data_IF_472211474444
#
_entry.id   IF_472211474444
#
_cell.length_a   1.000
_cell.length_b   1.000
_cell.length_c   1.000
_cell.angle_alpha   90.00
_cell.angle_beta   90.00
_cell.angle_gamma   90.00
#
_symmetry.space_group_name_H-M   'P 1'
#
loop_
_entity.id
_entity.type
_entity.pdbx_description
1 polymer ?
#
# COMPACT_ATOMS: atom_id res chain seq x y z
N UNK A 1 -18.86 -23.16 13.06
CA UNK A 1 -18.57 -21.61 12.76
C UNK A 1 -18.77 -21.74 11.09
N UNK A 2 -19.31 -20.73 10.59
CA UNK A 2 -19.53 -20.20 9.63
C UNK A 2 -18.06 -19.87 8.80
N UNK A 3 -18.21 -20.59 7.79
CA UNK A 3 -16.56 -20.58 6.91
C UNK A 3 -16.88 -18.97 6.77
N UNK A 4 -15.20 -18.17 6.36
CA UNK A 4 -15.51 -16.52 5.92
C UNK A 4 -15.51 -17.06 4.04
N UNK A 5 -15.93 -16.21 3.34
CA UNK A 5 -15.60 -16.80 1.77
C UNK A 5 -13.94 -16.29 1.62
N UNK A 6 -14.04 -17.23 0.98
CA UNK A 6 -12.14 -16.59 0.18
C UNK A 6 -12.30 -15.42 -0.81
N UNK A 7 -11.12 -14.88 -0.62
CA UNK A 7 -10.84 -13.27 -1.21
C UNK A 7 -10.19 -13.86 -2.68
N UNK A 8 -11.10 -13.08 -3.91
CA UNK A 8 -10.64 -13.13 -5.09
C UNK A 8 -10.37 -14.21 -5.92
N UNK A 9 -10.63 -15.47 -5.80
CA UNK A 9 -11.39 -16.14 -7.13
C UNK A 9 -13.11 -16.45 -6.44
N UNK A 10 -13.36 -15.91 -8.38
CA UNK A 10 -15.08 -16.25 -8.66
C UNK A 10 -15.04 -17.91 -8.12
N UNK A 11 -15.51 -18.20 -7.64
CA UNK A 11 -16.39 -19.81 -8.28
C UNK A 11 -18.21 -19.61 -7.30
N UNK A 12 -19.04 -20.25 -8.29
CA UNK A 12 -20.86 -19.66 -7.64
C UNK A 12 -20.77 -21.07 -6.84
N UNK A 13 -19.89 -20.68 -5.73
CA UNK A 13 -20.79 -22.15 -4.84
C UNK A 13 -20.57 -21.50 -3.36
N UNK A 14 -21.43 -20.74 -2.93
CA UNK A 14 -22.78 -21.34 -1.78
C UNK A 14 -23.89 -20.17 -2.24
N UNK A 15 -25.03 -20.83 -2.73
CA UNK A 15 -26.28 -20.12 -2.44
C UNK A 15 -26.74 -19.73 -3.76
N UNK A 16 -26.41 -20.30 -5.12
CA UNK A 16 -27.15 -20.11 -6.51
C UNK A 16 -28.07 -21.47 -6.40
N UNK A 17 -28.97 -20.55 -6.86
CA UNK A 17 -30.11 -21.69 -7.37
C UNK A 17 -29.26 -21.88 -9.33
N UNK A 18 -29.41 -23.11 -9.26
CA UNK A 18 -29.17 -23.35 -10.55
C UNK A 18 -30.32 -22.98 -11.92
N UNK A 19 -31.41 -22.24 -11.59
CA UNK A 19 -32.65 -22.18 -12.27
C UNK A 19 -32.84 -21.10 -12.65
N UNK A 20 -32.52 -20.70 -14.08
CA UNK A 20 -32.97 -19.28 -14.11
C UNK A 20 -34.06 -18.83 -14.10
N UNK A 21 -35.35 -19.64 -13.79
CA UNK A 21 -36.45 -19.24 -13.24
C UNK A 21 -36.49 -18.58 -12.07
N UNK A 22 -34.96 -18.60 -11.42
CA UNK A 22 -35.28 -17.62 -10.01
C UNK A 22 -34.66 -16.51 -10.53
N UNK A 23 -34.62 -15.72 -11.41
CA UNK A 23 -34.30 -14.42 -11.52
C UNK A 23 -35.79 -13.79 -12.05
N UNK A 24 -36.83 -14.30 -12.08
CA UNK A 24 -38.48 -14.60 -11.89
C UNK A 24 -38.91 -14.10 -13.10
N UNK A 25 -39.10 -12.97 -13.31
CA UNK A 25 -39.24 -12.18 -14.94
C UNK A 25 -38.13 -12.10 -15.68
N UNK A 26 -37.24 -12.20 -15.11
CA UNK A 26 -35.76 -11.41 -15.99
C UNK A 26 -35.32 -12.60 -16.41
N UNK A 27 -35.74 -13.59 -16.69
CA UNK A 27 -35.17 -14.44 -18.00
C UNK A 27 -34.14 -14.61 -18.85
N UNK A 28 -33.44 -13.70 -18.87
CA UNK A 28 -32.60 -13.17 -19.93
C UNK A 28 -31.35 -13.90 -19.97
N UNK A 29 -30.43 -14.13 -21.46
CA UNK A 29 -29.22 -14.58 -21.38
C UNK A 29 -28.55 -14.19 -20.56
N UNK A 30 -27.31 -14.76 -20.50
CA UNK A 30 -26.00 -14.37 -19.61
C UNK A 30 -25.70 -12.85 -20.13
N UNK A 31 -25.08 -13.46 -22.05
CA UNK A 31 -24.82 -12.30 -22.62
C UNK A 31 -25.29 -10.77 -22.56
N UNK A 32 -26.85 -11.53 -22.47
CA UNK A 32 -27.64 -10.03 -22.16
C UNK A 32 -27.14 -8.81 -21.00
N UNK A 33 -27.52 -9.85 -19.77
CA UNK A 33 -27.09 -9.66 -18.70
C UNK A 33 -26.28 -8.71 -18.49
N UNK A 34 -25.07 -8.94 -19.60
CA UNK A 34 -23.52 -8.46 -19.60
C UNK A 34 -23.64 -7.51 -20.12
N UNK A 35 -24.46 -7.27 -21.07
CA UNK A 35 -24.84 -5.89 -21.82
C UNK A 35 -25.18 -4.69 -21.22
N UNK A 36 -26.97 -5.24 -20.41
CA UNK A 36 -27.03 -4.56 -19.60
C UNK A 36 -25.99 -3.77 -18.56
N UNK A 37 -25.25 -4.56 -17.76
CA UNK A 37 -24.19 -3.83 -17.07
C UNK A 37 -23.30 -3.10 -17.33
N UNK A 38 -22.85 -3.27 -18.79
CA UNK A 38 -21.90 -2.81 -19.55
C UNK A 38 -22.78 -1.56 -20.02
N UNK A 39 -23.35 -0.98 -19.95
CA UNK A 39 -24.27 0.61 -19.82
C UNK A 39 -24.09 1.38 -18.81
N UNK A 40 -23.99 0.65 -17.60
CA UNK A 40 -23.32 1.42 -16.00
C UNK A 40 -22.25 2.23 -16.70
N UNK A 41 -22.00 3.35 -15.98
CA UNK A 41 -20.47 3.99 -16.42
C UNK A 41 -20.54 4.65 -14.79
N UNK A 42 -19.33 5.85 -14.81
CA UNK A 42 -18.52 5.80 -13.13
C UNK A 42 -19.72 7.12 -12.70
N UNK A 43 -20.67 7.75 -13.69
CA UNK A 43 -21.96 8.56 -13.17
C UNK A 43 -22.79 7.84 -12.76
N UNK A 44 -23.61 6.65 -13.31
CA UNK A 44 -24.81 6.13 -12.95
C UNK A 44 -24.55 4.29 -12.06
N UNK A 45 -23.39 4.54 -11.43
CA UNK A 45 -22.79 3.09 -11.08
C UNK A 45 -23.43 2.78 -9.46
N UNK A 46 -23.84 3.85 -9.02
CA UNK A 46 -25.38 3.19 -8.06
C UNK A 46 -26.54 2.42 -8.54
N UNK A 47 -27.19 2.66 -9.85
CA UNK A 47 -28.04 1.79 -10.10
C UNK A 47 -27.36 0.43 -10.46
N UNK A 48 -26.56 0.23 -11.01
CA UNK A 48 -25.94 -0.90 -11.12
C UNK A 48 -26.16 -2.02 -9.29
N UNK A 49 -25.29 -0.90 -8.26
CA UNK A 49 -25.07 -1.66 -7.43
C UNK A 49 -26.91 -2.08 -6.71
N UNK A 50 -27.67 -1.24 -6.93
CA UNK A 50 -29.14 -1.45 -6.87
C UNK A 50 -29.36 -3.06 -7.48
N UNK A 51 -28.83 -3.14 -8.76
CA UNK A 51 -29.45 -3.83 -9.62
C UNK A 51 -29.45 -5.28 -9.06
N UNK A 52 -27.79 -5.11 -8.70
CA UNK A 52 -27.02 -6.02 -8.08
C UNK A 52 -27.79 -7.20 -6.97
N UNK A 53 -28.04 -5.53 -5.93
CA UNK A 53 -28.84 -5.88 -4.86
C UNK A 53 -30.49 -6.94 -5.12
N UNK A 54 -30.99 -6.66 -6.30
CA UNK A 54 -32.04 -7.69 -6.18
C UNK A 54 -31.93 -9.66 -6.34
N UNK A 55 -31.19 -9.78 -7.20
CA UNK A 55 -30.41 -10.97 -6.85
C UNK A 55 -28.81 -11.45 -7.32
N UNK A 56 -28.56 -12.73 -6.20
CA UNK A 56 -27.91 -13.08 -6.09
C UNK A 56 -26.53 -13.27 -7.45
N UNK A 57 -27.47 -13.76 -8.50
CA UNK A 57 -26.68 -13.93 -9.99
C UNK A 57 -26.58 -12.42 -10.28
N UNK A 58 -27.28 -11.42 -10.46
CA UNK A 58 -26.75 -10.18 -11.15
C UNK A 58 -26.18 -9.59 -9.76
N UNK A 59 -25.61 -9.67 -8.91
CA UNK A 59 -24.94 -9.54 -7.52
C UNK A 59 -23.71 -9.71 -8.45
N UNK A 60 -23.13 -10.89 -8.58
CA UNK A 60 -22.27 -11.71 -9.03
C UNK A 60 -22.08 -10.82 -10.31
N UNK A 61 -22.65 -10.82 -11.47
CA UNK A 61 -22.20 -9.61 -12.98
C UNK A 61 -22.26 -8.07 -12.22
N UNK A 62 -23.24 -7.69 -11.54
CA UNK A 62 -22.63 -6.09 -11.23
C UNK A 62 -21.48 -6.00 -10.20
N UNK A 63 -21.25 -7.10 -9.68
CA UNK A 63 -20.03 -6.47 -8.63
C UNK A 63 -18.50 -6.75 -9.46
N UNK A 64 -18.57 -7.50 -10.56
CA UNK A 64 -17.66 -7.84 -12.26
C UNK A 64 -17.45 -5.66 -12.71
N UNK A 65 -18.47 -5.78 -12.65
CA UNK A 65 -18.57 -4.58 -13.72
C UNK A 65 -18.12 -3.19 -12.68
N UNK A 66 -18.85 -3.31 -11.58
CA UNK A 66 -18.27 -2.27 -10.80
C UNK A 66 -16.61 -1.95 -10.19
N UNK A 67 -16.44 -3.45 -10.02
CA UNK A 67 -14.84 -3.28 -9.90
C UNK A 67 -13.82 -3.12 -11.14
N UNK A 68 -14.35 -3.47 -12.19
CA UNK A 68 -13.95 -3.13 -13.72
C UNK A 68 -13.87 -1.35 -13.42
N UNK A 69 -14.67 -0.93 -13.03
CA UNK A 69 -14.60 0.72 -13.47
C UNK A 69 -14.00 1.29 -12.37
N UNK A 70 -14.12 0.91 -10.94
CA UNK A 70 -13.28 1.03 -9.78
C UNK A 70 -11.74 1.06 -10.13
N UNK A 71 -11.59 0.04 -10.89
CA UNK A 71 -9.99 -0.68 -11.19
C UNK A 71 -9.70 0.32 -11.99
N UNK A 72 -10.16 0.80 -12.85
CA UNK A 72 -9.98 1.64 -14.16
C UNK A 72 -9.76 3.17 -13.87
N UNK A 73 -10.46 3.11 -12.69
CA UNK A 73 -10.43 4.45 -12.02
C UNK A 73 -9.36 4.65 -10.85
N UNK A 74 -9.09 3.55 -9.82
CA UNK A 74 -8.38 4.14 -9.11
C UNK A 74 -7.30 3.34 -9.10
N UNK A 75 -7.10 2.78 -9.95
CA UNK A 75 -5.50 2.12 -10.70
C UNK A 75 -5.08 2.37 -12.26
N UNK A 76 -4.99 3.27 -12.23
CA UNK A 76 -4.72 3.68 -13.80
C UNK A 76 -3.24 3.26 -14.31
N UNK A 77 -2.28 3.09 -12.78
CA UNK A 77 -0.90 3.10 -13.13
C UNK A 77 -0.76 1.31 -13.04
N UNK A 78 -1.83 0.21 -13.01
CA UNK A 78 -1.80 -0.94 -13.10
C UNK A 78 -1.14 -1.50 -14.45
N UNK A 79 -0.52 -2.56 -14.36
CA UNK A 79 0.29 -2.88 -15.61
C UNK A 79 0.90 -1.50 -16.19
N UNK A 80 1.32 -0.53 -15.80
CA UNK A 80 1.72 0.73 -16.48
C UNK A 80 3.05 0.85 -16.27
N UNK A 81 4.47 1.44 -17.24
CA UNK A 81 5.38 2.24 -16.27
C UNK A 81 5.54 2.98 -15.00
N UNK A 82 5.65 2.81 -14.02
CA UNK A 82 5.79 3.91 -13.09
C UNK A 82 7.64 3.97 -12.76
N UNK A 83 7.72 5.37 -12.47
CA UNK A 83 8.95 5.96 -11.82
C UNK A 83 8.63 7.10 -10.92
N UNK A 84 9.32 7.24 -10.03
CA UNK A 84 9.33 8.61 -9.16
C UNK A 84 10.34 9.12 -9.18
N UNK A 85 10.26 10.35 -9.55
CA UNK A 85 11.48 11.59 -10.17
C UNK A 85 12.04 12.17 -9.10
N UNK A 86 12.90 12.68 -9.00
CA UNK A 86 13.77 13.68 -8.41
C UNK A 86 13.62 15.00 -9.22
N UNK A 87 13.17 15.61 -8.01
CA UNK A 87 13.33 16.99 -8.35
C UNK A 87 14.93 18.00 -9.13
N UNK A 88 16.03 17.21 -8.75
CA UNK A 88 17.45 17.74 -9.62
C UNK A 88 17.64 16.72 -10.76
N UNK A 89 16.89 16.01 -10.86
CA UNK A 89 17.08 14.76 -12.23
C UNK A 89 17.47 15.66 -13.41
N UNK A 90 18.73 15.48 -13.97
CA UNK A 90 19.30 15.75 -15.52
C UNK A 90 18.52 15.41 -16.50
N UNK A 91 18.37 15.59 -17.58
CA UNK A 91 17.74 15.20 -18.52
C UNK A 91 18.53 14.04 -19.35
N UNK A 92 19.85 14.02 -19.54
CA UNK A 92 20.91 12.90 -19.69
C UNK A 92 20.73 11.95 -19.05
N UNK A 93 20.45 12.39 -17.85
CA UNK A 93 20.50 11.05 -16.64
C UNK A 93 19.46 10.11 -16.49
N UNK A 94 18.78 9.60 -17.53
CA UNK A 94 17.21 8.59 -17.42
C UNK A 94 17.92 7.71 -16.90
N UNK A 95 16.79 6.39 -16.22
CA UNK A 95 17.04 5.13 -16.48
C UNK A 95 17.05 4.52 -17.99
N UNK A 96 17.63 3.38 -18.41
CA UNK A 96 17.78 3.09 -19.57
C UNK A 96 16.79 2.31 -20.33
N UNK A 97 16.11 3.05 -21.43
CA UNK A 97 14.97 2.57 -21.98
C UNK A 97 13.73 2.86 -21.29
N UNK A 98 13.81 3.87 -20.40
CA UNK A 98 12.40 4.38 -19.78
C UNK A 98 11.42 5.02 -20.93
N UNK A 99 12.20 6.37 -22.34
CA UNK A 99 11.36 6.51 -22.56
C UNK A 99 11.68 5.67 -24.18
N UNK A 100 10.16 5.46 -25.13
CA UNK A 100 10.09 5.34 -26.05
C UNK A 100 10.24 6.32 -26.80
N UNK A 101 10.47 5.59 -28.13
CA UNK A 101 10.96 6.65 -29.26
C UNK A 101 10.53 7.82 -29.71
N UNK A 102 8.69 7.51 -29.44
CA UNK A 102 7.78 8.69 -29.42
C UNK A 102 7.69 9.78 -28.79
N UNK A 103 8.01 9.45 -27.48
CA UNK A 103 8.02 10.03 -26.22
C UNK A 103 9.36 10.96 -25.95
N UNK A 104 10.80 10.47 -26.86
CA UNK A 104 11.65 11.39 -26.84
C UNK A 104 12.16 12.50 -27.08
N UNK A 105 11.20 12.77 -27.43
CA UNK A 105 10.77 14.30 -28.68
C UNK A 105 10.43 15.27 -27.64
N UNK A 106 9.52 14.77 -26.48
CA UNK A 106 8.93 15.33 -25.64
C UNK A 106 9.73 15.28 -24.25
N UNK A 107 9.89 14.50 -24.22
CA UNK A 107 10.50 13.59 -22.70
C UNK A 107 11.81 13.90 -22.54
N UNK A 108 12.84 13.69 -23.66
CA UNK A 108 14.15 13.64 -23.19
C UNK A 108 14.70 14.81 -22.99
N UNK A 109 15.89 14.87 -22.20
CA UNK A 109 16.53 16.01 -21.69
C UNK A 109 16.09 17.48 -21.22
N UNK A 110 16.61 18.32 -21.29
CA UNK A 110 16.28 19.71 -20.13
C UNK A 110 15.67 20.26 -20.86
N UNK A 111 14.05 21.20 -19.84
CA UNK A 111 13.45 22.27 -20.64
C UNK A 111 15.00 23.70 -20.79
N UNK A 112 14.47 24.00 -21.71
CA UNK A 112 15.61 25.35 -22.26
C UNK A 112 15.14 26.45 -21.16
N UNK A 113 16.41 27.10 -20.93
CA UNK A 113 16.64 27.81 -19.81
C UNK A 113 16.12 29.46 -20.46
N UNK A 114 15.05 29.51 -19.55
CA UNK A 114 14.39 30.76 -19.69
C UNK A 114 14.69 32.03 -18.85
N UNK A 115 15.24 33.26 -19.17
CA UNK A 115 15.96 33.93 -17.90
C UNK A 115 15.27 34.99 -17.10
N UNK A 116 14.40 34.46 -17.69
CA UNK A 116 12.89 35.21 -16.35
C UNK A 116 12.36 35.10 -15.08
N UNK A 117 12.36 33.38 -15.40
CA UNK A 117 11.27 32.78 -14.40
C UNK A 117 11.53 31.36 -14.13
N UNK A 118 12.28 30.62 -14.40
CA UNK A 118 12.71 29.33 -13.30
C UNK A 118 12.48 27.86 -13.68
N UNK A 119 12.15 27.45 -14.42
CA UNK A 119 11.40 25.96 -14.45
C UNK A 119 13.29 25.69 -15.31
N UNK A 120 13.69 25.17 -14.09
CA UNK A 120 15.20 23.75 -14.50
C UNK A 120 14.74 22.52 -14.30
N UNK A 121 15.14 22.15 -15.14
CA UNK A 121 15.31 20.76 -14.72
C UNK A 121 15.27 19.34 -16.28
N UNK A 122 15.35 18.50 -15.98
CA UNK A 122 14.86 17.56 -16.66
C UNK A 122 13.22 17.61 -17.48
N UNK A 123 13.27 17.46 -18.81
CA UNK A 123 11.76 17.51 -19.09
C UNK A 123 10.87 16.93 -18.38
N UNK A 124 11.22 15.45 -18.59
CA UNK A 124 10.41 14.57 -17.40
C UNK A 124 10.09 14.38 -16.19
N UNK A 125 11.01 15.28 -15.27
CA UNK A 125 10.19 15.80 -13.78
C UNK A 125 8.78 16.64 -14.24
N UNK A 126 9.03 17.32 -15.05
CA UNK A 126 7.93 18.31 -15.72
C UNK A 126 7.00 18.28 -16.35
N UNK A 127 6.91 16.49 -16.38
CA UNK A 127 5.79 16.17 -18.70
C UNK A 127 4.39 16.62 -17.75
N UNK A 128 4.45 16.77 -16.38
CA UNK A 128 3.02 17.12 -15.88
C UNK A 128 1.91 17.78 -16.45
N UNK A 129 1.49 17.05 -17.02
CA UNK A 129 -0.08 17.15 -17.43
C UNK A 129 -1.07 16.54 -17.25
N UNK A 130 -1.36 15.31 -16.24
CA UNK A 130 -2.44 14.66 -15.82
C UNK A 130 -2.42 14.74 -14.67
N UNK A 131 -2.86 15.87 -13.91
CA UNK A 131 -3.31 15.04 -12.88
C UNK A 131 -4.07 14.20 -11.94
N UNK A 132 -3.39 12.96 -11.82
CA UNK A 132 -4.35 12.02 -10.89
C UNK A 132 -4.29 12.32 -9.98
N UNK A 133 -5.77 13.23 -9.27
CA UNK A 133 -5.76 13.47 -8.20
C UNK A 133 -6.86 12.60 -7.49
N UNK A 134 -6.11 11.50 -6.81
CA UNK A 134 -6.30 9.96 -6.70
C UNK A 134 -7.73 10.55 -5.25
N UNK A 135 -7.35 11.88 -4.42
CA UNK A 135 -8.45 11.96 -3.72
C UNK A 135 -9.46 12.49 -4.29
N UNK A 136 -9.80 12.96 -5.22
CA UNK A 136 -11.05 13.44 -5.78
C UNK A 136 -11.83 12.29 -6.34
N UNK A 137 -10.70 11.64 -7.14
CA UNK A 137 -11.28 10.39 -8.00
C UNK A 137 -11.96 9.79 -6.51
N UNK A 138 -11.51 9.44 -6.11
CA UNK A 138 -11.94 8.27 -4.67
C UNK A 138 -13.62 9.15 -4.01
N UNK A 139 -12.83 10.42 -3.56
CA UNK A 139 -14.31 10.93 -3.17
C UNK A 139 -15.16 11.10 -4.24
N UNK A 140 -15.21 10.99 -4.87
CA UNK A 140 -16.21 11.10 -6.17
C UNK A 140 -17.15 9.85 -6.14
N UNK A 141 -15.93 8.90 -6.24
CA UNK A 141 -16.52 7.17 -6.12
C UNK A 141 -17.47 7.24 -4.69
N UNK A 142 -16.72 7.47 -3.67
CA UNK A 142 -16.96 7.37 -2.51
C UNK A 142 -18.82 8.07 -2.08
N UNK A 143 -18.38 9.52 -2.87
CA UNK A 143 -19.74 10.45 -2.81
C UNK A 143 -20.91 10.17 -3.54
N UNK A 144 -20.74 8.55 -4.74
CA UNK A 144 -22.02 8.20 -4.88
C UNK A 144 -22.56 7.72 -4.45
N UNK A 145 -21.97 6.92 -2.74
CA UNK A 145 -22.65 5.66 -2.37
C UNK A 145 -22.84 6.20 -0.75
N UNK A 146 -22.83 7.68 -1.03
CA UNK A 146 -23.77 8.39 0.38
C UNK A 146 -25.27 8.64 0.69
N UNK A 147 -26.10 7.97 0.06
CA UNK A 147 -26.99 7.49 0.49
C UNK A 147 -27.93 6.21 0.61
N UNK A 148 -27.21 5.23 0.77
CA UNK A 148 -27.41 4.21 1.82
C UNK A 148 -28.16 3.90 2.73
N UNK A 149 -28.20 5.48 2.99
CA UNK A 149 -28.76 5.30 4.74
C UNK A 149 -30.40 4.88 5.00
N UNK A 150 -31.13 4.89 3.33
CA UNK A 150 -32.29 4.61 3.51
C UNK A 150 -32.56 3.29 3.46
N UNK A 151 -31.42 2.07 3.54
CA UNK A 151 -31.59 0.70 3.18
C UNK A 151 -31.48 0.15 4.49
N UNK A 152 -32.49 -0.52 4.59
CA UNK A 152 -31.73 -1.75 6.35
C UNK A 152 -30.26 -2.50 6.44
N UNK A 153 -30.21 -2.84 7.39
CA UNK A 153 -29.20 -2.47 7.79
C UNK A 153 -28.14 -4.28 7.51
N UNK A 154 -29.44 -5.29 7.17
CA UNK A 154 -29.11 -6.29 6.32
C UNK A 154 -28.07 -6.03 4.34
N UNK A 155 -29.29 -5.20 4.05
CA UNK A 155 -28.97 -4.15 2.64
C UNK A 155 -27.72 -3.46 2.35
N UNK A 156 -27.81 -2.79 3.35
CA UNK A 156 -26.87 -1.61 3.84
C UNK A 156 -25.29 -2.82 3.54
N UNK A 157 -24.78 -3.63 4.40
CA UNK A 157 -24.08 -4.86 4.35
C UNK A 157 -23.77 -5.18 3.18
N UNK A 158 -24.32 -5.90 2.53
CA UNK A 158 -24.62 -6.13 0.55
C UNK A 158 -24.49 -5.33 0.09
N UNK A 159 -24.63 -4.16 -0.28
CA UNK A 159 -24.55 -2.66 -0.30
C UNK A 159 -22.74 -2.51 -0.38
N UNK A 160 -22.62 -2.45 0.86
CA UNK A 160 -20.97 -2.60 0.91
C UNK A 160 -20.40 -2.94 0.56
N UNK A 161 -20.44 -4.60 0.78
CA UNK A 161 -19.70 -5.49 0.30
C UNK A 161 -20.00 -5.99 -1.48
N UNK A 162 -20.90 -5.06 -2.20
CA UNK A 162 -20.50 -4.64 -3.64
C UNK A 162 -19.75 -3.96 -3.86
N UNK A 163 -19.78 -2.27 -3.06
CA UNK A 163 -19.01 -1.04 -3.98
C UNK A 163 -17.54 -0.97 -3.26
N UNK A 164 -17.47 -1.71 -1.98
CA UNK A 164 -16.25 -1.69 -0.93
C UNK A 164 -15.21 -3.10 -1.55
N UNK A 165 -13.85 -2.78 -1.99
CA UNK A 165 -12.72 -3.83 -2.24
C UNK A 165 -12.47 -4.34 -1.26
N UNK A 166 -13.06 -5.74 -1.16
CA UNK A 166 -12.36 -6.50 -0.24
C UNK A 166 -11.06 -7.27 -0.39
N UNK A 167 -10.03 -6.49 0.35
CA UNK A 167 -8.92 -6.77 0.63
C UNK A 167 -8.59 -8.21 1.57
N UNK A 168 -9.05 -8.62 1.69
CA UNK A 168 -8.44 -9.40 3.31
C UNK A 168 -7.65 -10.51 2.64
N UNK A 169 -6.79 -11.40 3.44
CA UNK A 169 -6.30 -12.10 3.02
C UNK A 169 -6.76 -13.64 3.58
N UNK A 170 -7.15 -14.80 3.30
CA UNK A 170 -7.45 -15.92 3.67
C UNK A 170 -6.23 -16.78 4.67
N UNK A 171 -5.25 -16.06 4.01
CA UNK A 171 -3.89 -16.66 4.91
C UNK A 171 -3.11 -18.15 4.04
N UNK A 172 -3.65 -18.13 3.03
CA UNK A 172 -2.75 -18.96 1.94
C UNK A 172 -1.82 -18.53 1.40
N UNK A 173 -0.85 -19.55 1.26
CA UNK A 173 0.22 -18.51 0.27
C UNK A 173 0.02 -18.53 -1.21
N UNK A 174 -1.26 -18.83 -1.62
CA UNK A 174 -1.95 -19.07 -3.02
C UNK A 174 -2.30 -17.55 -3.14
N UNK A 175 -3.28 -17.18 -2.27
CA UNK A 175 -3.92 -16.01 -2.38
C UNK A 175 -3.31 -14.67 -1.71
N UNK A 176 -2.08 -14.90 -1.14
CA UNK A 176 -1.30 -14.14 -0.77
C UNK A 176 -1.08 -12.54 -1.95
N UNK A 177 -1.46 -11.46 -1.39
CA UNK A 177 -1.00 -10.25 -1.60
C UNK A 177 0.69 -10.46 -2.22
N UNK A 178 1.00 -9.56 -3.61
CA UNK A 178 2.10 -9.35 -4.13
C UNK A 178 2.22 -7.75 -4.87
N UNK A 179 3.42 -7.10 -4.66
CA UNK A 179 3.97 -6.18 -5.44
C UNK A 179 4.46 -7.23 -7.00
N UNK A 180 3.81 -7.21 -8.21
CA UNK A 180 4.27 -7.76 -9.08
C UNK A 180 5.41 -6.68 -9.83
N UNK A 181 6.16 -6.89 -10.66
CA UNK A 181 7.42 -6.50 -11.40
C UNK A 181 6.95 -7.10 -12.63
N UNK A 182 6.08 -6.77 -13.43
CA UNK A 182 6.49 -7.13 -14.55
C UNK A 182 6.96 -7.31 -15.96
N UNK A 183 7.69 -6.48 -15.83
CA UNK A 183 9.27 -6.08 -17.05
C UNK A 183 10.38 -7.52 -16.37
N UNK A 184 10.14 -7.99 -15.27
CA UNK A 184 11.46 -8.90 -15.27
C UNK A 184 10.87 -9.93 -14.10
N UNK A 185 9.64 -9.91 -14.57
CA UNK A 185 8.86 -11.19 -14.00
C UNK A 185 9.37 -11.34 -12.43
N UNK A 186 9.54 -10.43 -11.55
CA UNK A 186 9.98 -10.62 -10.50
C UNK A 186 8.76 -10.06 -9.25
N UNK A 187 8.65 -10.33 -7.89
CA UNK A 187 7.48 -10.23 -6.86
C UNK A 187 7.97 -10.19 -5.92
N UNK A 188 6.72 -9.61 -5.25
CA UNK A 188 7.49 -9.50 -3.57
C UNK A 188 6.16 -9.56 -2.64
N UNK A 189 6.10 -10.63 -1.98
CA UNK A 189 5.34 -11.35 -1.15
C UNK A 189 5.00 -10.08 0.27
N UNK A 190 3.39 -9.90 0.47
CA UNK A 190 3.33 -9.11 1.36
C UNK A 190 3.80 -9.14 3.00
N UNK A 191 3.71 -11.10 2.98
CA UNK A 191 4.16 -11.61 4.42
C UNK A 191 5.68 -10.84 4.53
N UNK A 192 6.62 -11.13 3.81
CA UNK A 192 7.70 -10.38 3.89
C UNK A 192 7.51 -8.80 5.19
N UNK A 193 7.11 -8.16 4.01
CA UNK A 193 6.44 -6.71 4.57
C UNK A 193 6.15 -6.86 6.13
N UNK A 194 5.14 -7.87 6.48
CA UNK A 194 4.55 -7.76 7.40
C UNK A 194 5.06 -8.05 8.83
N UNK A 195 6.83 -9.36 8.92
CA UNK A 195 7.63 -9.72 9.12
C UNK A 195 8.43 -8.66 9.63
N UNK A 196 8.49 -7.33 8.90
CA UNK A 196 9.35 -6.17 9.41
C UNK A 196 8.52 -5.03 10.75
N UNK A 197 7.29 -5.30 10.52
CA UNK A 197 6.77 -4.54 11.42
C UNK A 197 5.76 -5.52 12.65
N UNK A 198 5.78 -7.18 12.17
CA UNK A 198 4.89 -7.79 13.72
C UNK A 198 3.34 -7.55 13.39
N UNK A 199 3.34 -7.00 11.70
CA UNK A 199 1.62 -5.94 11.91
C UNK A 199 0.93 -7.63 10.78
N UNK A 200 -0.51 -7.62 10.95
CA UNK A 200 -1.17 -8.66 10.53
C UNK A 200 -1.31 -7.96 9.03
N UNK A 201 -1.34 -8.92 7.91
CA UNK A 201 -1.40 -8.65 6.72
C UNK A 201 -2.62 -8.21 6.44
N UNK A 202 -2.84 -6.60 6.24
CA UNK A 202 -4.58 -6.68 5.37
C UNK A 202 -4.73 -5.97 4.26
N UNK A 203 -4.25 -7.22 3.71
CA UNK A 203 -4.13 -7.11 1.89
C UNK A 203 -2.89 -6.41 1.49
N UNK A 204 -2.84 -5.35 0.13
CA UNK A 204 -1.79 -4.84 -0.21
C UNK A 204 -0.98 -4.12 0.87
N UNK A 205 -1.56 -3.89 2.22
CA UNK A 205 -1.43 -3.05 3.41
C UNK A 205 -0.71 -3.57 4.60
N UNK A 206 0.37 -3.24 5.28
CA UNK A 206 0.00 -3.74 6.80
C UNK A 206 -0.34 -2.61 7.57
N UNK A 207 -0.94 -2.61 8.53
CA UNK A 207 -0.78 -1.91 9.94
C UNK A 207 0.02 -0.34 9.63
N UNK A 208 -0.70 0.74 9.04
CA UNK A 208 -0.83 2.16 9.25
C UNK A 208 0.73 2.42 8.80
N UNK A 209 1.48 2.01 8.39
CA UNK A 209 3.08 2.36 8.00
C UNK A 209 3.75 1.65 7.66
N UNK A 210 3.63 0.53 6.80
CA UNK A 210 4.66 0.06 6.06
C UNK A 210 4.25 -1.21 4.74
N UNK A 211 4.04 -1.29 3.68
CA UNK A 211 2.78 -1.69 2.91
C UNK A 211 3.63 -1.87 1.38
N UNK A 212 3.26 -2.68 0.30
CA UNK A 212 3.76 -2.69 -0.87
C UNK A 212 3.79 -1.78 -1.77
N UNK A 213 3.42 -0.53 -1.57
CA UNK A 213 3.25 0.50 -2.00
C UNK A 213 4.48 1.48 -1.46
N UNK A 214 4.99 1.17 -0.31
CA UNK A 214 6.19 1.75 0.06
C UNK A 214 7.80 0.78 0.04
N UNK A 215 7.35 -0.69 -0.30
CA UNK A 215 8.58 -1.34 -1.04
C UNK A 215 8.66 -0.84 -2.53
N UNK A 216 7.63 -0.56 -3.41
CA UNK A 216 8.04 -0.03 -4.38
C UNK A 216 8.24 1.09 -4.51
N UNK A 217 8.60 2.31 -4.01
CA UNK A 217 8.88 3.52 -3.98
C UNK A 217 10.16 3.67 -3.60
N UNK A 218 10.30 2.16 -2.74
CA UNK A 218 12.07 1.89 -2.49
C UNK A 218 12.55 1.96 -3.85
N UNK A 219 12.14 1.14 -4.79
CA UNK A 219 12.49 0.58 -5.56
C UNK A 219 12.76 1.41 -7.60
N UNK A 220 11.43 2.06 -7.14
CA UNK A 220 11.31 2.98 -7.84
C UNK A 220 11.60 4.03 -8.41
N UNK A 221 12.21 4.59 -7.58
CA UNK A 221 12.93 6.15 -7.00
C UNK A 221 14.30 6.63 -7.99
N UNK A 222 14.45 7.67 -8.64
CA UNK A 222 15.51 8.14 -9.60
C UNK A 222 15.44 9.29 -9.62
N UNK A 223 17.19 9.68 -9.25
CA UNK A 223 17.59 10.87 -9.00
C UNK A 223 18.91 11.36 -9.99
N UNK A 224 19.34 12.31 -10.22
CA UNK A 224 20.83 12.67 -10.72
C UNK A 224 21.36 12.80 -9.42
N UNK A 225 20.82 13.31 -8.39
CA UNK A 225 21.18 14.10 -6.74
C UNK A 225 21.02 12.71 -5.82
N UNK A 226 21.96 12.59 -5.21
CA UNK A 226 21.95 11.28 -4.01
C UNK A 226 21.50 11.70 -2.66
N UNK A 227 21.01 12.83 -2.74
CA UNK A 227 20.54 13.29 -1.67
C UNK A 227 19.35 13.16 -1.74
N UNK A 228 18.33 12.66 -0.50
CA UNK A 228 16.93 12.48 -0.42
C UNK A 228 16.04 12.44 0.57
N UNK A 229 17.29 13.72 1.18
CA UNK A 229 16.25 14.22 2.49
C UNK A 229 15.90 13.38 4.06
N UNK A 230 16.80 12.23 3.44
CA UNK A 230 16.33 11.20 4.96
C UNK A 230 17.65 10.49 5.69
N UNK A 231 17.25 9.84 6.39
CA UNK A 231 18.98 9.31 7.28
C UNK A 231 19.52 8.35 6.79
N UNK A 232 18.78 7.40 5.96
CA UNK A 232 19.30 6.39 4.74
C UNK A 232 20.35 7.02 3.72
N UNK A 233 21.86 6.45 3.84
CA UNK A 233 22.79 6.80 2.87
C UNK A 233 23.36 6.32 1.67
N UNK A 234 21.95 4.93 1.69
CA UNK A 234 22.40 4.23 0.35
C UNK A 234 21.42 4.86 -0.67
N UNK A 235 22.10 3.88 -2.07
CA UNK A 235 21.17 4.19 -3.18
C UNK A 235 19.38 4.47 -3.40
N UNK A 236 19.07 4.70 -2.53
CA UNK A 236 17.75 5.11 -2.64
C UNK A 236 16.88 5.62 -3.92
N UNK A 237 17.80 7.01 -4.83
CA UNK A 237 18.17 7.39 -5.91
C UNK A 237 18.58 6.96 -6.92
N UNK A 238 18.72 5.33 -6.79
CA UNK A 238 18.60 4.63 -7.75
C UNK A 238 17.89 3.33 -8.13
N UNK A 239 16.71 3.93 -7.67
CA UNK A 239 15.70 2.58 -7.61
C UNK A 239 16.15 1.45 -9.09
N UNK A 240 16.38 0.21 -8.68
CA UNK A 240 16.93 -0.78 -10.00
C UNK A 240 15.51 -1.39 -10.50
N UNK A 241 14.05 -0.74 -10.44
CA UNK A 241 12.64 -1.11 -10.64
C UNK A 241 12.08 0.39 -11.35
N UNK A 242 12.79 1.27 -11.25
CA UNK A 242 12.78 2.51 -12.04
C UNK A 242 12.46 2.39 -13.35
N UNK A 243 10.64 2.57 -13.55
CA UNK A 243 10.61 2.30 -15.33
C UNK A 243 9.41 1.41 -15.70
N UNK A 244 9.54 0.52 -14.51
CA UNK A 244 9.33 -0.57 -14.90
C UNK A 244 7.70 -0.80 -14.83
N UNK A 245 7.15 -2.11 -15.81
CA UNK A 245 5.86 -2.56 -15.62
C UNK A 245 4.98 -3.15 -13.92
N UNK A 246 4.27 -2.43 -13.19
CA UNK A 246 3.89 -2.98 -12.24
C UNK A 246 2.61 -3.56 -11.74
N UNK A 247 2.55 -4.64 -11.34
CA UNK A 247 0.54 -4.57 -10.84
C UNK A 247 0.97 -4.98 -9.03
N UNK A 248 -0.10 -4.41 -8.46
CA UNK A 248 -0.43 -4.93 -7.03
C UNK A 248 -1.45 -5.93 -7.06
N UNK A 249 -1.25 -7.14 -7.13
CA UNK A 249 -2.36 -8.16 -7.02
C UNK A 249 -2.31 -9.24 -6.30
N UNK A 250 -2.33 -10.52 -6.39
CA UNK A 250 -2.45 -12.02 -5.23
C UNK A 250 -2.03 -12.81 -6.52
N UNK A 251 -1.41 -13.80 -5.64
CA UNK A 251 -0.09 -14.94 -6.46
C UNK A 251 -0.76 -15.60 -7.37
N UNK A 252 -2.53 -15.98 -7.04
CA UNK A 252 -3.06 -17.01 -7.89
C UNK A 252 -3.66 -16.24 -9.02
N UNK A 253 -3.75 -14.74 -8.95
CA UNK A 253 -4.18 -13.96 -10.19
C UNK A 253 -2.87 -14.02 -11.30
N UNK A 254 -1.43 -13.76 -10.36
CA UNK A 254 -0.49 -13.77 -11.28
C UNK A 254 -0.53 -15.19 -12.23
N UNK A 255 -1.23 -16.75 -11.79
CA UNK A 255 -1.06 -17.47 -12.34
C UNK A 255 -1.76 -18.00 -13.12
N UNK A 256 -2.84 -17.39 -13.09
CA UNK A 256 -4.10 -17.85 -13.73
C UNK A 256 -4.83 -16.76 -14.45
N UNK A 257 -4.46 -15.10 -14.44
CA UNK A 257 -4.87 -14.39 -15.53
C UNK A 257 -3.99 -14.18 -16.23
N UNK A 258 -4.84 -14.18 -17.16
CA UNK A 258 -4.56 -13.72 -18.81
C UNK A 258 -3.53 -12.82 -18.86
N UNK A 259 -3.89 -11.80 -18.29
CA UNK A 259 -2.72 -10.11 -18.30
C UNK A 259 -1.01 -10.54 -17.99
N UNK A 260 -0.97 -12.10 -17.53
CA UNK A 260 0.58 -12.52 -16.96
C UNK A 260 0.60 -13.72 -17.36
N UNK A 261 0.04 -14.44 -18.24
CA UNK A 261 0.06 -15.63 -18.77
C UNK A 261 1.57 -15.76 -19.79
N UNK A 262 1.64 -14.47 -20.17
CA UNK A 262 2.80 -14.43 -21.26
C UNK A 262 4.20 -14.95 -20.48
N UNK A 263 4.47 -14.86 -19.32
CA UNK A 263 5.79 -14.37 -18.48
C UNK A 263 5.59 -15.69 -17.75
N UNK A 264 6.36 -17.18 -18.53
CA UNK A 264 6.18 -18.67 -17.67
C UNK A 264 7.24 -18.59 -16.26
N UNK A 265 8.11 -17.65 -15.87
CA UNK A 265 9.12 -17.40 -14.23
C UNK A 265 9.37 -16.64 -13.83
N UNK A 266 8.12 -16.81 -12.56
CA UNK A 266 8.22 -15.45 -12.08
C UNK A 266 8.83 -16.11 -10.50
N UNK A 267 9.97 -14.88 -10.47
CA UNK A 267 11.02 -15.15 -9.10
C UNK A 267 10.63 -14.57 -8.20
N UNK A 268 10.48 -15.17 -6.71
CA UNK A 268 9.92 -14.65 -5.76
C UNK A 268 11.42 -14.13 -5.14
N UNK A 269 11.42 -12.20 -5.17
CA UNK A 269 12.75 -11.91 -4.35
C UNK A 269 12.39 -11.06 -3.43
N UNK A 270 11.07 -11.63 -2.42
CA UNK A 270 11.05 -10.70 -1.10
C UNK A 270 11.70 -10.70 -0.09
N UNK A 271 12.81 -11.42 -0.23
CA UNK A 271 14.05 -11.61 1.27
C UNK A 271 15.06 -10.71 0.35
N UNK A 272 15.25 -10.88 -0.92
CA UNK A 272 16.78 -9.69 -0.70
C UNK A 272 15.63 -7.94 -1.01
N UNK A 273 14.41 -7.96 -1.09
CA UNK A 273 14.11 -6.40 -1.26
C UNK A 273 13.84 -6.06 0.18
N UNK A 274 13.34 -7.03 0.85
CA UNK A 274 12.81 -6.75 2.46
C UNK A 274 13.94 -6.56 3.17
N UNK A 275 15.82 -7.04 2.88
CA UNK A 275 16.72 -6.87 3.37
C UNK A 275 17.01 -5.32 3.33
N UNK A 276 16.82 -4.82 2.09
CA UNK A 276 16.91 -3.14 1.31
C UNK A 276 16.11 -2.43 2.44
N UNK A 277 14.80 -2.66 2.80
CA UNK A 277 13.97 -2.36 3.03
C UNK A 277 13.55 -2.03 4.49
N UNK A 278 14.58 -3.20 4.93
CA UNK A 278 14.89 -3.20 6.84
C UNK A 278 16.30 -2.35 6.94
N UNK A 279 16.84 -1.65 6.22
CA UNK A 279 18.19 -0.88 5.93
C UNK A 279 17.45 0.37 6.22
N UNK A 280 16.81 0.72 4.95
CA UNK A 280 16.03 2.39 4.87
C UNK A 280 15.40 2.36 6.79
N UNK A 281 14.73 1.80 7.02
CA UNK A 281 13.34 1.59 8.02
C UNK A 281 14.18 1.61 9.21
N UNK A 282 15.19 1.59 9.39
CA UNK A 282 16.12 1.48 10.53
C UNK A 282 16.68 2.84 10.77
N UNK A 283 17.06 3.38 9.77
CA UNK A 283 17.72 4.60 9.67
C UNK A 283 17.00 5.49 9.73
N UNK A 284 15.59 5.63 8.73
CA UNK A 284 14.38 6.57 9.13
C UNK A 284 13.26 6.34 9.98
N UNK A 285 12.94 4.98 10.55
CA UNK A 285 11.96 5.34 11.15
C UNK A 285 12.10 4.06 11.91
N UNK A 286 13.19 3.42 12.72
CA UNK A 286 13.13 2.71 13.44
C UNK A 286 12.26 1.86 14.69
N UNK A 287 11.04 3.02 15.08
CA UNK A 287 10.20 2.15 15.90
C UNK A 287 8.76 1.89 15.02
N UNK A 288 8.46 1.72 14.04
CA UNK A 288 7.96 1.25 13.25
C UNK A 288 8.04 -0.32 13.05
N UNK A 289 9.35 -0.69 13.17
CA UNK A 289 10.21 -1.87 13.27
C UNK A 289 9.75 -2.79 14.47
N UNK A 290 9.55 -4.20 13.74
CA UNK A 290 9.22 -5.23 15.12
C UNK A 290 10.52 -4.78 16.06
N UNK A 291 10.25 -4.72 17.32
CA UNK A 291 11.08 -4.75 18.29
C UNK A 291 12.76 -5.23 18.34
N UNK A 292 12.62 -7.01 18.30
CA UNK A 292 13.83 -7.11 17.83
C UNK A 292 14.49 -6.82 16.75
N UNK A 293 13.77 -6.00 15.42
CA UNK A 293 14.38 -5.71 14.58
C UNK A 293 15.16 -3.94 14.80
N UNK A 294 14.46 -3.33 15.77
CA UNK A 294 15.25 -2.32 15.96
C UNK A 294 16.40 -2.00 16.61
N UNK A 295 17.77 -1.01 16.12
CA UNK A 295 18.75 -0.59 16.70
C UNK A 295 18.63 -0.60 18.19
N UNK A 296 19.76 -1.11 18.74
CA UNK A 296 19.72 -1.19 19.94
C UNK A 296 19.80 0.36 20.58
N UNK A 297 19.24 0.72 21.69
CA UNK A 297 19.32 1.80 22.26
C UNK A 297 20.59 2.28 22.99
N UNK A 298 21.20 3.34 22.62
CA UNK A 298 22.41 3.50 23.36
C UNK A 298 22.30 3.59 24.65
N UNK A 299 21.27 3.60 25.58
CA UNK A 299 21.03 3.24 26.99
C UNK A 299 21.45 2.15 27.28
N UNK A 300 21.45 1.23 26.37
CA UNK A 300 21.71 -0.23 26.71
C UNK A 300 22.97 -0.86 26.94
N UNK A 301 24.15 0.22 26.25
CA UNK A 301 25.84 0.09 26.27
C UNK A 301 26.21 0.94 27.31
N UNK A 302 25.99 0.86 28.50
CA UNK A 302 27.11 0.74 29.50
C UNK A 302 26.48 -0.24 30.80
N UNK A 303 27.32 -0.80 31.46
CA UNK A 303 28.51 -0.81 32.11
C UNK A 303 29.48 -2.06 31.65
N UNK A 304 30.97 -1.55 31.44
CA UNK A 304 31.59 -3.00 32.02
C UNK A 304 32.28 -2.83 33.13
N UNK A 305 31.56 -3.55 34.35
CA UNK A 305 32.14 -3.91 35.62
C UNK A 305 33.92 -3.92 35.24
N UNK A 306 34.68 -2.63 35.84
CA UNK A 306 36.11 -2.86 36.85
C UNK A 306 35.84 -3.21 37.38
N UNK A 307 36.38 -4.67 37.78
CA UNK A 307 37.11 -5.23 38.92
C UNK A 307 38.56 -4.73 39.15
N UNK A 308 38.70 -3.48 39.98
CA UNK A 308 39.54 -3.88 41.07
C UNK A 308 39.19 -3.37 42.68
N UNK A 309 40.12 -4.39 43.48
CA UNK A 309 39.80 -4.76 44.61
C UNK A 309 41.42 -3.56 45.05
N UNK A 310 41.38 -3.39 46.55
CA UNK A 310 42.12 -3.74 47.51
C UNK A 310 41.81 -2.79 48.34
N UNK A 311 41.68 -3.30 49.88
CA UNK A 311 42.62 -2.66 50.99
C UNK A 311 41.51 -1.55 51.90
N UNK A 312 40.41 -1.82 53.17
CA UNK A 312 40.91 -1.56 54.47
C UNK A 312 41.58 -0.17 55.07
N UNK A 313 41.07 0.47 56.15
CA UNK A 313 41.17 0.50 57.89
C UNK A 313 40.18 1.52 58.32
N UNK A 314 39.53 1.31 59.11
CA UNK A 314 39.49 1.42 60.65
C UNK A 314 39.47 3.11 60.61
N UNK A 315 38.53 3.45 61.44
CA UNK A 315 37.65 3.48 62.64
C UNK A 315 37.30 5.02 62.90
N UNK A 316 36.22 5.32 63.68
CA UNK A 316 35.78 6.18 64.75
C UNK A 316 34.66 6.46 64.62
N UNK A 317 34.06 6.36 65.87
CA UNK A 317 32.70 6.73 66.56
C UNK A 317 32.62 8.36 66.85
N UNK A 318 31.37 8.45 67.65
CA UNK A 318 30.92 9.62 68.69
C UNK A 318 30.15 10.85 67.93
N UNK A 319 29.53 11.22 67.77
CA UNK A 319 27.89 11.24 68.80
C UNK A 319 27.13 12.61 68.84
N UNK A 320 25.64 12.58 69.08
CA UNK A 320 25.22 13.90 69.81
C UNK A 320 24.44 14.37 68.81
N UNK A 321 22.99 13.96 69.84
CA UNK A 321 21.99 15.18 70.05
C UNK A 321 21.10 15.66 68.51
N UNK A 322 19.48 15.30 68.51
CA UNK A 322 18.13 15.28 68.89
C UNK A 322 18.12 16.76 68.77
N UNK A 323 17.01 17.60 68.05
CA UNK A 323 15.88 18.37 68.86
C UNK A 323 14.15 17.89 67.67
N UNK A 324 13.49 17.36 68.49
CA UNK A 324 12.36 17.28 67.81
C UNK A 324 11.08 18.45 67.83
N UNK A 325 10.39 17.96 66.59
CA UNK A 325 8.95 18.31 66.91
C UNK A 325 8.65 19.35 65.93
N UNK A 326 6.84 19.60 65.51
CA UNK A 326 6.10 20.40 65.51
C UNK A 326 5.29 21.20 63.92
N UNK A 327 4.97 20.41 63.60
CA UNK A 327 3.71 20.55 62.94
C UNK A 327 2.87 21.73 62.38
N UNK A 328 1.73 21.47 61.04
CA UNK A 328 0.97 22.29 60.78
C UNK A 328 1.14 23.01 59.02
N UNK A 329 0.41 23.01 58.52
CA UNK A 329 -0.89 22.45 58.20
C UNK A 329 -1.89 23.76 57.99
N UNK A 330 -2.52 23.87 57.00
CA UNK A 330 -2.84 24.84 56.04
C UNK A 330 -3.47 24.68 54.64
N UNK A 331 -4.91 24.78 54.34
CA UNK A 331 -5.71 24.63 53.35
C UNK A 331 -6.08 25.94 52.80
N UNK A 332 -5.78 26.26 51.40
CA UNK A 332 -6.78 27.32 51.34
C UNK A 332 -7.09 26.80 49.33
N UNK A 333 -8.00 26.28 48.92
CA UNK A 333 -9.42 26.74 48.53
C UNK A 333 -9.41 27.73 47.42
N UNK A 334 -9.88 27.29 46.32
CA UNK A 334 -10.82 28.42 45.75
C UNK A 334 -10.47 29.27 44.78
N UNK A 335 -10.31 29.55 43.51
CA UNK A 335 -10.44 30.34 42.56
C UNK A 335 -10.98 30.12 40.88
#
# INVERSE_FOLDING_TARGET
MPRKPKPYRRSPERGHSKDTRDLGALNLPFDVLLLIFEQFDPRNMIDAVYLGLTNSFLRAIGQNRIYDIMFAHSCPWHLQRVICVGDYLKGSDLPPDILKEDEKAELEGDLPQDDKQGERGARLYNASKTWFIDLVARWRWESQFKRRDRLPRVEEAEFDALVEPDFSWDGRPETEWILCNWTRAEYVRVSGVAALTNSPCMGPWTNEHLGLGHVLLTQICWSSDSSASMCYQGPITRGPWAGHYFAITTVDQLTEHLSFSDKENWTDVTEKIMKQVLEIWRADCPDRLAKHLRPAKPEDQAEPSDGTASHTEEEDAEDVEDVEDVTNGGSRDSG
#
